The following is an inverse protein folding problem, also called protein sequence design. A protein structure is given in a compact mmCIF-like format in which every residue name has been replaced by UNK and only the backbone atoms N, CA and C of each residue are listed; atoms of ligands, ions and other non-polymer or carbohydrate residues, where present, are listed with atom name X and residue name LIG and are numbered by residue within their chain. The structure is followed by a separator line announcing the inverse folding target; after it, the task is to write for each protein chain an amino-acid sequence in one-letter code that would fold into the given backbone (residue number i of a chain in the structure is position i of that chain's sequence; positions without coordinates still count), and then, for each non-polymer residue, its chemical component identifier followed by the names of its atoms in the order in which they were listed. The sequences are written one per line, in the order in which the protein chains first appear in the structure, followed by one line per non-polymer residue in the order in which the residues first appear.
data_IF_960059086718
#
_entry.id   IF_960059086718
#
_cell.length_a   1.000
_cell.length_b   1.000
_cell.length_c   1.000
_cell.angle_alpha   90.00
_cell.angle_beta   90.00
_cell.angle_gamma   90.00
#
_symmetry.space_group_name_H-M   'P 1'
#
loop_
_entity.id
_entity.type
_entity.pdbx_description
1 polymer ?
#
# COMPACT_ATOMS: atom_id res chain seq x y z
N UNK A 1 -20.42 3.01 -1.00
CA UNK A 1 -21.35 2.02 -0.28
C UNK A 1 -19.85 1.08 -0.26
N UNK A 2 -19.46 0.58 0.64
CA UNK A 2 -18.25 -0.14 0.80
C UNK A 2 -19.02 -2.06 1.06
N UNK A 3 -18.52 -2.78 -0.69
CA UNK A 3 -18.95 -4.23 -0.74
C UNK A 3 -18.48 -4.96 0.35
N UNK A 4 -18.59 -6.21 0.53
CA UNK A 4 -17.22 -7.28 0.82
C UNK A 4 -15.89 -7.12 0.27
N UNK A 5 -16.25 -7.17 -1.23
CA UNK A 5 -14.81 -6.94 -1.69
C UNK A 5 -13.99 -6.12 -1.15
N UNK A 6 -14.46 -4.31 -1.15
CA UNK A 6 -13.88 -3.90 -0.88
C UNK A 6 -13.09 -4.15 0.32
N UNK A 7 -14.02 -4.17 1.62
CA UNK A 7 -13.86 -4.76 2.89
C UNK A 7 -11.80 -5.58 3.02
N UNK A 8 -12.02 -6.74 1.82
CA UNK A 8 -11.64 -7.77 1.67
C UNK A 8 -9.89 -6.84 1.39
N UNK A 9 -10.27 -6.36 0.41
CA UNK A 9 -9.21 -5.39 -0.61
C UNK A 9 -8.20 -4.55 0.59
N UNK A 10 -9.34 -3.84 0.97
CA UNK A 10 -8.59 -2.95 2.61
C UNK A 10 -7.37 -4.01 3.51
N UNK A 11 -8.21 -5.32 3.87
CA UNK A 11 -7.69 -5.81 4.33
C UNK A 11 -6.08 -6.86 3.63
N UNK A 12 -6.00 -6.84 2.57
CA UNK A 12 -5.14 -7.10 1.39
C UNK A 12 -4.01 -5.89 1.75
N UNK A 13 -4.86 -4.46 1.45
CA UNK A 13 -4.01 -3.55 1.58
C UNK A 13 -3.07 -3.00 2.99
N UNK A 14 -3.89 -3.10 4.01
CA UNK A 14 -3.43 -3.67 5.48
C UNK A 14 -2.30 -4.20 5.65
N UNK A 15 -2.43 -5.39 5.32
CA UNK A 15 -1.80 -6.66 5.60
C UNK A 15 -0.26 -6.71 5.26
N UNK A 16 -0.33 -6.09 3.09
CA UNK A 16 0.50 -5.69 2.56
C UNK A 16 1.51 -4.54 3.20
N UNK A 17 1.01 -3.57 3.58
CA UNK A 17 1.41 -2.32 4.32
C UNK A 17 2.18 -2.71 5.47
N UNK A 18 1.61 -3.17 6.10
CA UNK A 18 2.14 -3.49 7.38
C UNK A 18 3.61 -4.74 7.34
N UNK A 19 3.30 -5.86 6.66
CA UNK A 19 4.68 -6.63 6.16
C UNK A 19 6.16 -5.70 5.31
N UNK A 20 5.76 -4.80 4.62
CA UNK A 20 6.09 -3.47 4.11
C UNK A 20 6.99 -2.66 5.21
N UNK A 21 6.49 -2.30 6.22
CA UNK A 21 6.89 -1.59 7.20
C UNK A 21 7.85 -2.55 8.07
N UNK A 22 7.46 -3.58 8.48
CA UNK A 22 8.25 -4.39 9.28
C UNK A 22 10.08 -4.99 8.47
N UNK A 23 9.55 -5.09 7.16
CA UNK A 23 11.03 -5.28 5.90
C UNK A 23 11.49 -4.29 6.24
N UNK A 24 11.44 -2.71 6.25
CA UNK A 24 12.10 -1.82 5.71
C UNK A 24 12.48 -0.74 7.49
N UNK A 25 12.20 -1.46 8.07
CA UNK A 25 12.22 -0.85 9.80
C UNK A 25 13.58 -0.55 10.42
N UNK A 26 14.61 0.74 9.81
CA UNK A 26 15.73 0.97 9.98
C UNK A 26 16.74 0.65 9.15
N UNK A 27 16.20 0.68 7.60
CA UNK A 27 16.75 0.68 6.84
C UNK A 27 16.50 1.73 6.14
N UNK A 28 17.85 2.14 5.43
CA UNK A 28 17.92 3.82 4.81
C UNK A 28 18.26 2.95 3.29
N UNK A 29 18.07 4.04 2.39
CA UNK A 29 18.07 3.76 0.83
C UNK A 29 18.81 2.78 0.59
N UNK A 30 19.93 3.21 0.63
CA UNK A 30 21.01 2.51 0.15
C UNK A 30 21.08 1.18 1.06
N UNK A 31 20.46 1.07 1.50
CA UNK A 31 20.77 -0.41 2.34
C UNK A 31 19.42 -1.41 1.22
N UNK A 32 18.23 -0.99 1.86
CA UNK A 32 17.08 -1.48 0.70
C UNK A 32 17.35 -1.83 -0.46
N UNK A 33 18.13 -0.70 -1.55
CA UNK A 33 18.30 -1.10 -2.55
C UNK A 33 19.39 -1.86 -3.28
N UNK A 34 20.02 -1.89 -1.54
CA UNK A 34 21.11 -3.24 -1.90
C UNK A 34 20.79 -4.32 -1.65
N UNK A 35 19.71 -4.52 -0.94
CA UNK A 35 19.46 -6.03 -0.44
C UNK A 35 18.71 -6.58 -1.17
N UNK A 36 19.29 -7.37 -1.95
CA UNK A 36 18.89 -8.44 -3.00
C UNK A 36 17.42 -9.20 -2.57
N UNK A 37 17.60 -9.54 -1.40
CA UNK A 37 16.16 -10.68 -1.12
C UNK A 37 15.02 -9.69 -0.34
N UNK A 38 15.77 -8.53 0.81
CA UNK A 38 14.34 -7.88 1.23
C UNK A 38 13.75 -6.57 0.00
N UNK A 39 14.97 -6.40 -1.00
CA UNK A 39 14.27 -5.70 -1.85
C UNK A 39 13.36 -6.21 -2.85
N UNK A 40 13.64 -7.60 -2.99
CA UNK A 40 12.15 -8.53 -4.14
C UNK A 40 11.20 -8.45 -3.27
N UNK A 41 11.28 -9.12 -1.72
CA UNK A 41 9.96 -9.17 -1.07
C UNK A 41 8.95 -7.52 -0.60
N UNK A 42 9.77 -6.60 -0.44
CA UNK A 42 9.22 -5.28 -0.50
C UNK A 42 8.83 -5.17 -1.82
N UNK A 43 8.94 -5.21 -2.64
CA UNK A 43 8.14 -4.77 -4.31
C UNK A 43 7.32 -5.72 -4.39
N UNK A 44 7.53 -6.88 -4.16
CA UNK A 44 6.13 -7.83 -4.19
C UNK A 44 4.86 -7.05 -3.54
N UNK A 45 5.38 -6.86 -2.23
CA UNK A 45 4.77 -6.72 -0.97
C UNK A 45 4.00 -5.16 -1.59
N UNK A 46 4.33 -4.71 -2.11
CA UNK A 46 4.17 -2.87 -2.94
C UNK A 46 3.31 -3.76 -4.21
N UNK A 47 3.09 -4.03 -4.97
CA UNK A 47 2.97 -4.27 -6.31
C UNK A 47 1.38 -5.29 -5.50
N UNK A 48 1.47 -5.89 -4.58
CA UNK A 48 0.12 -6.30 -3.84
C UNK A 48 -0.48 -5.26 -3.46
N UNK A 49 0.15 -4.20 -2.69
CA UNK A 49 -0.61 -2.78 -2.49
C UNK A 49 -1.49 -2.10 -3.01
N UNK A 50 -0.46 -1.87 -4.16
CA UNK A 50 -0.81 -1.05 -5.07
C UNK A 50 -2.36 -1.55 -6.01
N UNK A 51 -1.77 -2.63 -6.60
CA UNK A 51 -2.79 -3.39 -7.33
C UNK A 51 -4.45 -3.37 -6.63
N UNK A 52 -4.43 -3.90 -5.04
CA UNK A 52 -5.50 -3.55 -4.51
C UNK A 52 -5.94 -2.49 -3.86
N UNK A 53 -5.44 -1.45 -4.37
CA UNK A 53 -5.69 -0.14 -4.30
C UNK A 53 -6.37 0.73 -5.18
N UNK A 54 -6.02 -0.01 -6.77
CA UNK A 54 -6.67 0.13 -7.67
C UNK A 54 -7.87 -0.80 -8.08
N UNK A 55 -7.92 -1.41 -7.66
CA UNK A 55 -9.34 -2.71 -7.66
C UNK A 55 -10.52 -1.88 -6.73
N UNK A 56 -10.56 -1.19 -5.41
CA UNK A 56 -11.33 -0.46 -4.70
C UNK A 56 -11.95 0.19 -5.79
N UNK A 57 -13.46 -0.12 -5.43
CA UNK A 57 -14.72 0.72 -5.98
C UNK A 57 -14.13 2.56 -5.93
N UNK A 58 -15.00 3.21 -6.90
CA UNK A 58 -14.99 4.55 -6.77
C UNK A 58 -16.12 4.79 -5.18
N UNK A 59 -17.17 4.42 -5.22
CA UNK A 59 -17.73 4.52 -4.25
C UNK A 59 -17.48 4.21 -2.81
N UNK A 60 -16.46 3.37 -2.75
CA UNK A 60 -15.48 2.94 -1.21
C UNK A 60 -14.63 4.11 -1.19
N UNK A 61 -13.77 4.54 -2.43
CA UNK A 61 -12.44 5.38 -2.25
C UNK A 61 -13.12 6.73 -1.77
N UNK A 62 -14.54 7.29 -2.14
CA UNK A 62 -15.22 8.10 -1.55
C UNK A 62 -15.47 8.55 -0.21
N UNK A 63 -15.80 7.38 0.25
CA UNK A 63 -15.81 6.50 1.98
C UNK A 63 -14.39 7.51 2.88
N UNK A 64 -13.42 7.03 1.97
CA UNK A 64 -11.93 7.01 2.25
C UNK A 64 -11.12 8.13 1.88
N UNK A 65 -11.56 9.12 1.71
CA UNK A 65 -10.69 10.57 0.93
C UNK A 65 -10.07 10.71 1.63
N UNK A 66 -9.10 10.73 2.38
CA UNK A 66 -7.25 10.72 3.19
C UNK A 66 -6.69 10.03 2.70
N UNK A 67 -7.40 8.74 2.22
CA UNK A 67 -6.00 7.85 1.51
C UNK A 67 -5.57 8.55 0.16
N UNK A 68 -4.59 8.42 -0.24
CA UNK A 68 -3.75 8.96 -1.63
C UNK A 68 -4.23 7.98 -2.60
N UNK A 69 -5.45 8.02 -3.26
CA UNK A 69 -5.48 6.77 -3.99
C UNK A 69 -5.01 7.05 -5.82
N UNK A 70 -5.01 9.01 -5.92
CA UNK A 70 -4.13 9.36 -6.83
C UNK A 70 -2.60 8.81 -7.07
N UNK A 71 -1.71 9.31 -6.16
CA UNK A 71 -0.93 8.78 -5.76
C UNK A 71 -0.14 7.48 -5.70
N UNK A 72 -1.60 6.14 -5.46
CA UNK A 72 -1.27 4.95 -5.05
C UNK A 72 -1.64 4.25 -7.00
N UNK A 73 -2.12 5.22 -7.27
CA UNK A 73 -2.99 4.87 -9.28
C UNK A 73 -1.74 5.28 -10.40
N UNK A 74 -1.09 6.37 -9.75
CA UNK A 74 0.30 6.89 -10.70
C UNK A 74 1.78 6.14 -10.20
N UNK A 75 1.78 5.58 -8.72
CA UNK A 75 2.98 4.73 -8.29
C UNK A 75 3.06 3.36 -8.89
N UNK A 76 1.76 2.58 -9.32
CA UNK A 76 1.76 1.47 -9.52
C UNK A 76 2.20 1.10 -10.88
N UNK A 77 2.47 1.65 -12.04
CA UNK A 77 2.76 1.45 -13.28
C UNK A 77 4.69 1.26 -13.13
N UNK A 78 4.80 2.56 -12.04
CA UNK A 78 6.41 2.68 -11.54
C UNK A 78 7.24 1.43 -10.79
N UNK A 79 5.74 0.89 -10.26
CA UNK A 79 6.33 -0.08 -9.18
C UNK A 79 6.43 -1.42 -10.34
N UNK A 80 6.02 -1.29 -11.49
CA UNK A 80 6.26 -2.17 -12.28
C UNK A 80 6.97 -2.11 -13.69
N UNK A 81 7.81 -0.94 -13.44
CA UNK A 81 8.89 -0.87 -14.49
C UNK A 81 9.95 -1.85 -14.40
N UNK A 82 10.52 -1.65 -15.81
CA UNK A 82 11.87 -2.70 -15.67
C UNK A 82 12.98 -2.22 -14.70
N UNK A 83 13.95 -2.95 -13.87
CA UNK A 83 15.01 -2.81 -13.21
C UNK A 83 15.66 -1.64 -13.82
N UNK A 84 15.53 -0.41 -12.56
CA UNK A 84 16.40 0.87 -13.05
C UNK A 84 15.97 1.71 -11.75
N UNK A 85 16.40 3.11 -12.35
CA UNK A 85 16.32 4.35 -11.33
C UNK A 85 15.12 4.55 -11.38
N UNK A 86 13.76 4.27 -12.27
CA UNK A 86 12.37 4.94 -12.43
C UNK A 86 11.97 4.08 -11.17
N UNK A 87 11.90 2.32 -11.08
CA UNK A 87 11.67 1.54 -10.13
C UNK A 87 12.47 1.66 -8.90
N UNK A 88 13.65 2.30 -8.48
CA UNK A 88 14.10 2.24 -7.12
C UNK A 88 13.67 3.37 -6.31
N UNK A 89 13.41 4.87 -7.37
CA UNK A 89 12.78 6.00 -6.36
C UNK A 89 11.22 5.35 -6.46
N UNK A 90 10.81 4.88 -7.07
CA UNK A 90 9.33 4.38 -6.25
C UNK A 90 9.05 3.31 -5.53
N UNK A 91 10.06 2.49 -5.96
CA UNK A 91 9.93 1.56 -4.49
C UNK A 91 10.23 2.60 -3.04
N UNK A 92 11.28 3.22 -3.11
CA UNK A 92 11.74 4.31 -2.02
C UNK A 92 10.77 4.71 -1.68
N UNK A 93 10.23 5.91 -2.36
CA UNK A 93 9.11 6.90 -2.11
C UNK A 93 8.10 6.08 -1.48
N UNK A 94 7.90 4.74 -2.05
CA UNK A 94 6.69 3.96 -1.51
C UNK A 94 6.60 3.70 -0.08
N UNK A 95 8.01 3.14 0.20
CA UNK A 95 8.18 2.94 1.18
C UNK A 95 8.33 4.04 2.71
N UNK A 96 9.06 5.25 2.19
CA UNK A 96 9.28 6.35 2.93
C UNK A 96 8.15 7.07 3.65
N UNK A 97 6.74 7.49 2.57
CA UNK A 97 5.97 8.34 2.54
C UNK A 97 4.65 7.82 1.85
N UNK A 98 4.56 6.75 1.10
CA UNK A 98 3.07 5.96 0.92
C UNK A 98 2.62 5.01 1.96
N UNK A 99 3.76 4.07 2.12
CA UNK A 99 2.64 3.07 3.22
C UNK A 99 3.02 3.71 4.26
N UNK A 100 3.39 4.66 5.34
CA UNK A 100 3.48 5.19 6.54
C UNK A 100 1.92 5.93 6.60
N UNK A 101 1.92 6.59 5.64
CA UNK A 101 0.52 7.37 5.41
C UNK A 101 -0.48 6.86 5.23
N UNK A 102 -0.25 5.83 4.76
CA UNK A 102 -1.87 4.71 4.10
C UNK A 102 -1.88 3.82 5.65
N UNK A 103 -0.77 3.86 6.29
CA UNK A 103 -1.23 2.94 7.75
C UNK A 103 -1.74 3.51 8.84
N UNK A 104 -1.30 5.16 8.82
CA UNK A 104 -1.56 5.85 9.75
C UNK A 104 -3.45 6.03 9.36
N UNK A 105 -3.83 6.85 7.93
CA UNK A 105 -4.92 6.94 7.84
C UNK A 105 -6.23 5.75 8.45
N UNK A 106 -5.57 3.99 7.52
CA UNK A 106 -6.57 2.85 7.85
C UNK A 106 -6.73 2.70 9.03
N UNK A 107 -5.74 3.17 10.15
CA UNK A 107 -5.47 2.91 11.76
C UNK A 107 -6.76 3.58 12.23
N UNK A 108 -6.94 5.14 11.60
CA UNK A 108 -7.91 5.79 11.93
C UNK A 108 -9.03 5.29 11.43
N UNK A 109 -9.63 5.47 10.45
CA UNK A 109 -10.67 4.45 9.93
C UNK A 109 -11.24 3.36 10.52
N UNK A 110 -9.97 2.44 11.09
CA UNK A 110 -10.23 0.86 11.56
C UNK A 110 -10.88 1.58 13.45
N UNK A 111 -10.81 2.56 13.55
CA UNK A 111 -11.19 2.70 15.01
C UNK A 111 -12.41 3.47 14.83
N UNK A 112 -12.32 4.50 13.69
CA UNK A 112 -13.33 5.14 13.79
C UNK A 112 -15.04 5.11 13.51
N UNK A 113 -14.47 3.93 11.89
CA UNK A 113 -15.21 3.11 10.97
C UNK A 113 -15.43 1.81 11.05
N UNK A 114 -15.24 0.89 12.29
CA UNK A 114 -15.03 -0.28 11.98
C UNK A 114 -15.64 -1.15 10.64
N UNK A 115 -16.64 -0.87 10.77
CA UNK A 115 -17.58 -1.57 9.38
C UNK A 115 -16.95 -1.24 8.08
N UNK A 116 -16.09 -0.64 7.97
CA UNK A 116 -15.55 -0.30 6.52
C UNK A 116 -14.42 -1.90 6.35
N UNK A 117 -13.91 -2.77 7.45
CA UNK A 117 -13.48 -3.67 7.45
C UNK A 117 -13.58 -4.97 7.76
N UNK A 118 -15.43 -4.99 7.62
CA UNK A 118 -15.99 -6.13 8.71
C UNK A 118 -16.42 -6.51 7.05
N UNK A 119 -15.79 -8.72 6.79
CA UNK A 119 -16.33 -9.16 5.94
C UNK A 119 -17.81 -10.09 6.64
N UNK A 120 -18.41 -9.63 6.94
CA UNK A 120 -19.54 -10.41 7.50
C UNK A 120 -20.50 -10.69 6.69
N UNK A 121 -20.98 -11.55 6.43
CA UNK A 121 -21.88 -12.22 5.46
C UNK A 121 -23.14 -12.16 5.86
#
# INVERSE_FOLDING_TARGET
MTTLIDSALLGLIEEAGTAVAILTEGLERAELLRSRLTRAQVLQQLKTLASSMTQVAPAARGELPELDWLGWDALNPRLNAPPGEVLDEALWFACEAMVPATLLWLRVYRQNQPELFRMAL
#
